data_IF_778032350943
#
_entry.id   IF_778032350943
#
_cell.length_a   1.000
_cell.length_b   1.000
_cell.length_c   1.000
_cell.angle_alpha   90.00
_cell.angle_beta   90.00
_cell.angle_gamma   90.00
#
_symmetry.space_group_name_H-M   'P 1'
#
loop_
_entity.id
_entity.type
_entity.pdbx_description
1 polymer ?
#
# COMPACT_ATOMS: atom_id res chain seq x y z
N UNK A 1 -16.59 -11.16 10.16
CA UNK A 1 -16.39 -11.26 11.00
C UNK A 1 -15.44 -9.51 10.79
N UNK A 2 -15.65 -8.47 10.59
CA UNK A 2 -15.54 -7.30 9.58
C UNK A 2 -14.15 -7.21 9.15
N UNK A 3 -13.35 -7.63 8.28
CA UNK A 3 -11.88 -7.08 8.03
C UNK A 3 -11.19 -5.75 7.76
N UNK A 4 -11.93 -5.10 8.93
CA UNK A 4 -12.18 -3.41 8.93
C UNK A 4 -10.65 -2.74 9.48
N UNK A 5 -9.58 -3.57 9.97
CA UNK A 5 -8.83 -2.90 10.46
C UNK A 5 -7.72 -3.64 9.22
N UNK A 6 -8.04 -4.22 8.23
CA UNK A 6 -6.89 -4.43 7.07
C UNK A 6 -7.44 -3.26 6.15
N UNK A 7 -8.60 -2.91 5.95
CA UNK A 7 -9.34 -2.05 5.19
C UNK A 7 -8.62 -0.80 5.48
N UNK A 8 -8.66 -0.19 7.43
CA UNK A 8 -7.77 0.73 7.20
C UNK A 8 -6.25 0.66 7.12
N UNK A 9 -5.48 -0.22 7.15
CA UNK A 9 -4.29 -0.18 6.41
C UNK A 9 -4.15 0.09 5.06
N UNK A 10 -4.82 -0.75 3.62
CA UNK A 10 -5.29 -0.19 2.65
C UNK A 10 -5.63 1.43 2.19
N UNK A 11 -6.53 1.67 3.46
CA UNK A 11 -7.11 3.10 3.25
C UNK A 11 -5.71 4.16 3.70
N UNK A 12 -5.22 3.48 4.42
CA UNK A 12 -4.09 4.66 5.24
C UNK A 12 -3.12 4.49 4.51
N UNK A 13 -2.30 3.74 3.45
CA UNK A 13 -1.56 3.68 2.39
C UNK A 13 -2.16 4.19 1.34
N UNK A 14 -3.20 4.28 0.86
CA UNK A 14 -3.67 4.99 -0.49
C UNK A 14 -3.32 6.36 -0.16
N UNK A 15 -3.76 6.44 1.03
CA UNK A 15 -3.85 8.62 1.69
C UNK A 15 -2.62 8.60 1.58
N UNK A 16 -1.41 7.90 2.00
CA UNK A 16 -0.16 8.54 2.04
C UNK A 16 0.44 8.90 0.41
N UNK A 17 -0.21 7.89 -0.61
CA UNK A 17 -0.14 8.22 -1.59
C UNK A 17 -0.33 9.24 -2.92
N UNK A 18 -1.90 9.18 -2.41
CA UNK A 18 -2.74 10.24 -2.81
C UNK A 18 -1.96 11.69 -2.46
N UNK A 19 -1.25 12.38 -1.12
CA UNK A 19 -0.85 13.40 -0.72
C UNK A 19 0.54 13.22 -1.12
N UNK A 20 1.27 12.29 -1.90
CA UNK A 20 2.66 12.30 -2.29
C UNK A 20 3.04 13.10 -3.39
N UNK A 21 2.02 14.12 -4.27
CA UNK A 21 1.96 15.05 -5.36
C UNK A 21 2.23 14.16 -6.81
N UNK A 22 2.34 12.97 -6.28
CA UNK A 22 2.55 11.82 -7.46
C UNK A 22 1.42 12.10 -8.54
N UNK A 23 2.12 11.64 -9.76
CA UNK A 23 1.01 12.03 -10.99
C UNK A 23 0.46 9.93 -10.98
N UNK A 24 -0.99 10.24 -10.21
CA UNK A 24 -1.03 8.77 -9.27
C UNK A 24 -1.86 8.05 -10.84
N UNK A 25 -2.22 8.68 -11.91
CA UNK A 25 -3.05 8.47 -13.41
C UNK A 25 -2.26 7.39 -14.35
N UNK A 26 -0.91 7.28 -13.67
CA UNK A 26 -0.16 6.33 -14.92
C UNK A 26 0.32 4.92 -13.81
N UNK A 27 0.48 4.89 -11.96
CA UNK A 27 0.52 4.47 -11.44
C UNK A 27 -0.11 3.22 -11.30
N UNK A 28 0.46 1.72 -10.78
CA UNK A 28 -0.14 0.66 -10.20
C UNK A 28 -0.33 0.72 -8.93
N UNK A 29 -1.06 1.69 -8.44
CA UNK A 29 -1.46 1.52 -7.02
C UNK A 29 -1.58 0.46 -6.11
N UNK A 30 -1.80 -0.35 -6.65
CA UNK A 30 -2.45 -1.51 -6.07
C UNK A 30 -0.46 -2.40 -5.67
N UNK A 31 0.45 -2.52 -6.85
CA UNK A 31 1.60 -2.43 -6.50
C UNK A 31 2.13 -1.91 -5.70
N UNK A 32 2.11 -0.40 -5.61
CA UNK A 32 2.93 0.38 -4.71
C UNK A 32 2.37 0.02 -3.55
N UNK A 33 0.66 0.10 -3.49
CA UNK A 33 0.15 -0.10 -1.50
C UNK A 33 0.78 -1.59 -1.13
N UNK A 34 0.87 -2.29 -2.03
CA UNK A 34 1.76 -3.81 -0.80
C UNK A 34 2.82 -3.70 -1.22
N UNK A 35 3.57 -3.39 -1.88
CA UNK A 35 5.20 -3.06 -1.70
C UNK A 35 4.94 -1.97 -0.47
N UNK A 36 4.37 -0.99 -0.11
CA UNK A 36 4.76 -0.16 0.84
C UNK A 36 4.22 -1.10 2.34
N UNK A 37 3.02 -1.87 2.78
CA UNK A 37 2.63 -3.24 3.27
C UNK A 37 4.02 -3.67 4.00
N UNK A 38 4.50 -4.78 2.66
CA UNK A 38 5.45 -5.14 2.62
C UNK A 38 6.63 -4.46 3.24
N UNK A 39 7.07 -4.01 2.97
CA UNK A 39 8.41 -3.17 3.81
C UNK A 39 7.57 -3.09 5.24
N UNK A 40 6.70 -1.88 5.48
CA UNK A 40 6.30 -2.13 7.00
C UNK A 40 5.95 -3.54 7.43
N UNK A 41 5.75 -4.37 6.87
CA UNK A 41 5.80 -5.93 7.82
C UNK A 41 7.31 -6.04 8.47
N UNK A 42 8.12 -6.25 7.15
CA UNK A 42 9.69 -6.02 7.78
C UNK A 42 10.04 -5.26 8.74
N UNK A 43 9.92 -4.40 8.67
CA UNK A 43 10.50 -3.76 10.08
C UNK A 43 9.89 -3.64 11.22
N UNK A 44 8.65 -3.91 11.09
CA UNK A 44 7.96 -4.35 12.45
C UNK A 44 8.03 -5.20 13.16
N UNK A 45 8.49 -6.36 11.90
CA UNK A 45 8.88 -8.11 12.59
C UNK A 45 10.46 -8.19 13.31
N UNK A 46 11.47 -6.72 12.27
CA UNK A 46 13.02 -6.50 13.16
C UNK A 46 12.68 -5.68 14.38
N UNK A 47 11.79 -4.71 14.29
CA UNK A 47 11.69 -4.43 15.67
C UNK A 47 10.72 -5.00 16.78
N UNK A 48 9.42 -5.75 16.54
CA UNK A 48 9.47 -7.10 17.36
C UNK A 48 10.48 -8.07 18.12
N UNK A 49 11.81 -8.29 17.04
CA UNK A 49 12.82 -8.88 17.45
C UNK A 49 13.97 -8.74 18.34
N UNK A 50 13.94 -7.25 18.20
CA UNK A 50 14.87 -6.37 18.77
C UNK A 50 14.03 -5.92 20.13
N UNK A 51 12.59 -5.89 20.53
CA UNK A 51 12.30 -5.87 21.65
C UNK A 51 12.19 -7.13 22.39
N UNK A 52 11.82 -8.04 21.85
CA UNK A 52 11.86 -9.40 22.79
C UNK A 52 13.54 -9.58 23.53
N UNK A 53 14.41 -9.53 22.37
CA UNK A 53 15.85 -9.49 23.21
C UNK A 53 16.24 -8.25 24.38
N UNK A 54 15.43 -7.14 23.98
CA UNK A 54 14.83 -6.13 24.90
C UNK A 54 14.86 -6.37 26.62
N UNK A 55 13.81 -7.27 26.17
CA UNK A 55 13.31 -8.00 27.63
C UNK A 55 13.92 -8.68 27.94
N UNK A 56 14.56 -9.81 27.45
CA UNK A 56 15.29 -10.83 27.78
C UNK A 56 16.46 -10.43 28.50
N UNK A 57 17.41 -8.96 28.25
CA UNK A 57 18.08 -8.57 28.80
C UNK A 57 17.43 -7.69 29.88
N UNK A 58 16.40 -7.32 29.94
CA UNK A 58 16.41 -6.57 31.32
C UNK A 58 15.74 -7.43 32.13
N UNK A 59 15.20 -8.55 31.79
CA UNK A 59 14.92 -9.95 32.77
C UNK A 59 16.43 -10.54 33.59
N UNK A 60 17.03 -10.21 32.83
CA UNK A 60 18.83 -10.77 33.12
C UNK A 60 19.05 -9.82 34.35
N UNK A 61 19.09 -8.37 34.40
CA UNK A 61 19.51 -7.18 35.13
C UNK A 61 18.68 -7.39 36.03
N UNK A 62 17.15 -7.77 36.02
CA UNK A 62 16.01 -7.46 36.83
C UNK A 62 16.72 -8.97 38.11
N UNK A 63 17.47 -10.15 37.90
CA UNK A 63 17.59 -11.31 38.56
C UNK A 63 18.86 -10.67 38.88
N UNK A 64 19.64 -10.21 38.34
CA UNK A 64 21.09 -9.92 39.36
C UNK A 64 20.44 -8.99 40.00
N UNK A 65 20.14 -7.60 39.45
CA UNK A 65 19.57 -6.24 40.76
C UNK A 65 19.13 -7.20 41.97
N UNK A 66 17.69 -7.72 42.12
CA UNK A 66 17.21 -8.75 43.05
C UNK A 66 18.44 -9.78 44.21
N UNK A 67 19.23 -10.52 43.43
CA UNK A 67 19.96 -11.27 43.72
C UNK A 67 21.31 -10.46 45.01
N UNK A 68 21.09 -9.29 44.73
CA UNK A 68 22.03 -8.16 45.29
C UNK A 68 21.65 -7.19 46.28
N UNK A 69 20.36 -7.25 46.24
CA UNK A 69 19.65 -6.51 47.25
C UNK A 69 19.02 -7.10 48.36
N UNK A 70 19.33 -7.50 49.25
CA UNK A 70 19.03 -7.65 50.79
C UNK A 70 17.83 -6.64 51.09
N UNK A 71 16.34 -6.42 50.23
CA UNK A 71 15.15 -5.82 50.52
C UNK A 71 14.32 -5.45 49.48
N UNK A 72 13.06 -5.26 49.77
CA UNK A 72 12.01 -5.74 48.96
C UNK A 72 11.97 -4.37 48.27
N UNK A 73 12.38 -3.45 49.10
CA UNK A 73 12.10 -1.85 47.94
C UNK A 73 13.11 -1.91 46.64
N UNK A 74 13.76 -2.08 45.62
CA UNK A 74 15.10 -1.86 45.07
C UNK A 74 14.32 -0.92 43.80
N UNK A 75 14.08 0.43 43.50
CA UNK A 75 13.79 1.02 42.84
C UNK A 75 14.01 0.53 41.15
N UNK A 76 15.53 0.29 40.88
CA UNK A 76 16.25 -0.31 39.79
C UNK A 76 15.54 -1.41 39.20
N UNK A 77 14.71 -2.31 40.21
CA UNK A 77 14.04 -3.51 39.89
C UNK A 77 12.45 -3.13 39.73
N UNK A 78 11.93 -2.06 40.35
CA UNK A 78 10.40 -1.64 39.60
C UNK A 78 10.47 -1.23 38.00
N UNK A 79 11.83 -0.35 37.93
CA UNK A 79 12.01 0.55 36.74
C UNK A 79 12.16 -1.06 35.44
N UNK A 80 13.04 -1.71 35.86
CA UNK A 80 12.83 -2.85 35.06
C UNK A 80 11.69 -3.33 34.57
N UNK A 81 11.01 -3.69 36.05
CA UNK A 81 9.76 -4.87 35.77
C UNK A 81 8.58 -3.51 34.87
N UNK A 82 8.72 -2.28 35.07
CA UNK A 82 7.63 -1.47 34.16
C UNK A 82 8.46 -1.39 32.60
N UNK A 83 9.24 -1.53 32.18
CA UNK A 83 9.91 -1.05 30.93
C UNK A 83 9.69 -2.54 30.38
N UNK A 84 9.64 -4.26 31.44
CA UNK A 84 9.60 -5.45 30.43
C UNK A 84 8.03 -5.10 30.21
N UNK A 85 6.96 -4.69 30.75
CA UNK A 85 5.62 -4.76 30.57
C UNK A 85 5.31 -3.96 29.67
N UNK A 86 5.78 -2.38 29.43
CA UNK A 86 5.69 -1.55 28.43
C UNK A 86 5.86 -2.10 26.95
N UNK A 87 7.17 -2.45 27.01
CA UNK A 87 7.71 -3.61 26.22
C UNK A 87 6.50 -4.70 25.15
N UNK A 88 6.98 -5.46 26.36
CA UNK A 88 5.54 -6.24 25.61
C UNK A 88 4.39 -5.87 25.34
N UNK A 89 3.36 -4.65 25.69
CA UNK A 89 2.67 -4.05 25.47
C UNK A 89 2.96 -3.74 23.55
N UNK A 90 4.29 -2.99 23.33
CA UNK A 90 4.18 -2.79 22.31
C UNK A 90 4.88 -3.67 21.26
N UNK A 91 5.29 -4.95 21.55
CA UNK A 91 5.23 -6.41 21.04
C UNK A 91 3.82 -6.68 20.37
N UNK A 92 3.02 -6.80 21.28
CA UNK A 92 1.72 -7.04 21.28
C UNK A 92 1.03 -6.48 20.28
N UNK A 93 0.97 -5.04 20.30
CA UNK A 93 0.98 -3.62 19.19
C UNK A 93 1.20 -4.11 17.98
N UNK A 94 2.25 -4.21 17.91
CA UNK A 94 3.21 -4.56 16.55
C UNK A 94 3.00 -6.00 15.97
N UNK A 95 2.55 -6.81 16.52
CA UNK A 95 2.01 -8.30 16.05
C UNK A 95 0.41 -7.82 15.49
N UNK A 96 -0.45 -7.36 16.38
CA UNK A 96 -1.67 -7.03 15.67
C UNK A 96 -2.00 -6.50 14.58
N UNK A 97 -0.47 -5.20 14.42
CA UNK A 97 -0.62 -4.20 13.45
C UNK A 97 0.06 -5.53 11.95
N UNK A 98 1.01 -6.41 12.00
CA UNK A 98 1.65 -7.25 11.48
C UNK A 98 0.46 -8.21 10.73
N UNK A 99 -0.49 -8.63 12.01
CA UNK A 99 -1.73 -9.50 11.46
C UNK A 99 -2.45 -8.61 11.08
N UNK A 100 -3.34 -7.65 10.95
CA UNK A 100 -3.84 -6.51 10.22
C UNK A 100 -2.95 -6.55 8.08
N UNK A 101 -2.12 -6.33 8.79
CA UNK A 101 -1.35 -6.05 7.03
C UNK A 101 -0.78 -7.35 6.39
N UNK A 102 -0.36 -8.45 7.20
CA UNK A 102 -1.19 -9.55 6.04
C UNK A 102 -2.30 -9.80 5.68
N UNK A 103 -3.27 -9.42 6.51
CA UNK A 103 -4.80 -9.65 6.29
C UNK A 103 -5.17 -8.74 4.91
N UNK A 104 -4.14 -7.06 5.24
CA UNK A 104 -4.73 -5.88 3.79
C UNK A 104 -3.89 -6.87 2.67
N UNK A 105 -2.88 -7.57 2.69
CA UNK A 105 -2.16 -8.24 1.56
C UNK A 105 -3.05 -9.17 0.49
N UNK A 106 -3.90 -10.24 1.51
CA UNK A 106 -5.00 -10.74 0.91
C UNK A 106 -5.70 -10.42 0.31
N UNK A 107 -6.57 -9.61 1.11
CA UNK A 107 -7.53 -8.58 0.68
C UNK A 107 -6.89 -8.22 -1.04
N UNK A 108 -5.52 -7.45 -0.95
CA UNK A 108 -5.34 -7.21 -2.06
C UNK A 108 -5.37 -8.30 -3.62
N UNK A 109 -4.95 -9.08 -3.16
CA UNK A 109 -4.58 -10.32 -3.95
C UNK A 109 -6.08 -10.94 -4.65
N UNK A 110 -6.95 -10.81 -3.67
CA UNK A 110 -8.46 -10.74 -4.02
C UNK A 110 -8.80 -9.39 -4.54
N UNK A 111 -8.86 -8.60 -4.56
CA UNK A 111 -9.05 -6.97 -5.16
C UNK A 111 -8.14 -6.56 -6.20
N UNK A 112 -8.70 -7.23 -7.48
CA UNK A 112 -7.85 -6.96 -8.76
C UNK A 112 -8.20 -5.42 -9.21
N UNK A 113 -7.13 -4.03 -9.04
CA UNK A 113 -7.00 -3.18 -9.16
C UNK A 113 -7.03 -2.71 -10.51
N UNK A 114 -6.17 -4.17 -11.47
CA UNK A 114 -6.19 -4.46 -12.88
C UNK A 114 -7.27 -4.01 -13.44
N UNK A 115 -8.95 -4.32 -13.20
CA UNK A 115 -9.91 -4.46 -13.60
C UNK A 115 -10.63 -3.20 -13.87
N UNK A 116 -9.75 -2.33 -13.38
CA UNK A 116 -10.22 -0.29 -12.75
C UNK A 116 -9.04 0.10 -13.79
N UNK A 117 -8.39 -0.61 -14.58
CA UNK A 117 -7.47 0.40 -15.31
C UNK A 117 -7.74 0.66 -16.65
N UNK A 118 -8.13 2.24 -16.33
CA UNK A 118 -8.57 3.07 -17.93
C UNK A 118 -7.60 2.31 -19.38
N UNK A 119 -8.63 2.61 -20.00
CA UNK A 119 -9.06 1.97 -21.15
C UNK A 119 -7.64 2.85 -22.05
N UNK A 120 -6.48 2.13 -22.33
CA UNK A 120 -5.15 3.11 -23.06
C UNK A 120 -5.97 4.36 -23.44
N UNK A 121 -5.87 5.25 -23.50
CA UNK A 121 -5.83 6.34 -24.10
C UNK A 121 -6.52 6.20 -25.48
N UNK A 122 -7.18 6.38 -25.64
CA UNK A 122 -7.96 6.72 -26.89
C UNK A 122 -7.53 8.05 -27.90
N UNK A 123 -6.40 7.86 -28.81
CA UNK A 123 -5.83 8.81 -29.64
C UNK A 123 -7.67 9.46 -30.87
N UNK A 124 -7.58 10.04 -30.02
CA UNK A 124 -8.74 10.79 -30.24
C UNK A 124 -8.47 11.44 -31.81
N UNK A 125 -7.26 12.30 -31.70
CA UNK A 125 -6.40 12.64 -33.27
C UNK A 125 -6.31 11.62 -34.01
N UNK A 126 -5.90 10.63 -33.76
CA UNK A 126 -5.84 9.35 -34.55
C UNK A 126 -7.47 8.84 -35.32
N UNK A 127 -8.64 8.95 -34.15
CA UNK A 127 -9.78 8.67 -34.69
C UNK A 127 -10.42 9.60 -35.34
N UNK A 128 -9.93 11.01 -35.25
CA UNK A 128 -10.71 12.09 -36.20
C UNK A 128 -9.85 12.39 -37.60
N UNK A 129 -8.27 11.46 -37.02
CA UNK A 129 -7.96 11.79 -38.78
C UNK A 129 -8.62 10.62 -39.59
N UNK A 130 -8.90 9.33 -38.85
CA UNK A 130 -9.73 8.24 -39.23
C UNK A 130 -10.95 8.66 -40.42
N UNK A 131 -11.81 9.33 -39.48
CA UNK A 131 -13.18 9.78 -39.94
C UNK A 131 -12.77 10.87 -40.71
N UNK A 132 -11.58 11.94 -41.04
CA UNK A 132 -11.52 12.54 -41.99
C UNK A 132 -11.18 11.92 -43.41
N UNK A 133 -10.16 11.52 -42.84
CA UNK A 133 -9.61 10.39 -44.37
C UNK A 133 -11.17 9.35 -44.91
N UNK A 134 -11.73 9.06 -44.05
CA UNK A 134 -12.89 8.12 -44.59
C UNK A 134 -13.65 9.08 -45.36
N UNK A 135 -14.36 10.26 -45.07
CA UNK A 135 -15.13 11.50 -45.69
C UNK A 135 -15.19 12.08 -46.98
N UNK A 136 -13.13 11.88 -46.64
CA UNK A 136 -12.52 12.31 -48.08
C UNK A 136 -12.92 11.48 -48.80
N UNK A 137 -12.70 9.97 -48.78
CA UNK A 137 -12.48 8.90 -50.15
C UNK A 137 -14.12 8.75 -50.52
N UNK A 138 -15.12 8.97 -49.42
CA UNK A 138 -16.44 8.91 -49.69
C UNK A 138 -16.93 10.64 -50.74
N UNK A 139 -16.66 11.20 -50.34
CA UNK A 139 -16.73 12.80 -51.44
C UNK A 139 -15.94 12.81 -52.60
N UNK A 140 -14.59 11.81 -52.52
CA UNK A 140 -13.61 11.44 -53.73
C UNK A 140 -14.62 10.19 -54.64
N UNK A 141 -15.30 9.26 -54.01
CA UNK A 141 -16.05 8.55 -54.86
C UNK A 141 -17.45 8.59 -55.52
N UNK A 142 -18.06 10.21 -54.75
CA UNK A 142 -19.01 11.02 -55.03
C UNK A 142 -18.92 11.87 -56.47
N UNK A 143 -17.24 12.54 -56.44
CA UNK A 143 -16.70 13.00 -57.42
C UNK A 143 -16.49 12.32 -58.62
N UNK A 144 -16.03 11.23 -58.29
CA UNK A 144 -15.70 10.11 -59.42
C UNK A 144 -16.96 9.60 -60.50
N UNK A 145 -18.31 9.37 -59.53
CA UNK A 145 -19.42 9.19 -60.53
C UNK A 145 -20.33 10.73 -60.81
N UNK A 146 -19.53 10.93 -60.32
CA UNK A 146 -20.82 12.22 -61.56
C UNK A 146 -20.41 12.18 -63.15
N UNK A 147 -21.39 11.79 -64.01
CA UNK A 147 -21.04 11.79 -65.40
C UNK A 147 -20.79 13.70 -66.05
N UNK A 148 -19.55 13.95 -66.44
CA UNK A 148 -18.75 15.26 -67.41
C UNK A 148 -20.28 15.76 -68.06
N UNK A 149 -21.34 16.05 -67.19
CA UNK A 149 -22.47 17.06 -68.25
C UNK A 149 -21.79 18.14 -69.32
N UNK A 150 -21.73 18.21 -70.52
CA UNK A 150 -21.06 18.73 -70.92
C UNK A 150 -21.55 19.91 -70.86
N UNK A 151 -20.62 21.35 -71.63
CA UNK A 151 -20.82 22.21 -71.66
C UNK A 151 -21.48 22.22 -73.11
N UNK A 152 -22.48 23.53 -73.41
CA UNK A 152 -22.97 23.77 -74.67
C UNK A 152 -23.39 24.66 -74.53
#
# INVERSE_FOLDING_TARGET
NFDGSAIEVIAHKLGLIIHAEHDVTSMDIGAVIEQAIREDIVSRKSRIASQIQAVERAGCLRARVRRKANGEDNALARVLDWHERATKDHVKKNEEAVRAMERALEILEDYSFADDRPPPPVDEVALALHDTVQALEELAAILNVQPKAAVS
#
